data_IF_852974685245
#
_entry.id   IF_852974685245
#
_cell.length_a   1.000
_cell.length_b   1.000
_cell.length_c   1.000
_cell.angle_alpha   90.00
_cell.angle_beta   90.00
_cell.angle_gamma   90.00
#
_symmetry.space_group_name_H-M   'P 1'
#
loop_
_entity.id
_entity.type
_entity.pdbx_description
1 polymer ?
#
# COMPACT_ATOMS: atom_id res chain seq x y z
N UNK A 1 -5.73 28.47 2.11
CA UNK A 1 -4.69 27.58 2.17
C UNK A 1 -4.46 26.85 3.43
N UNK A 2 -5.09 25.17 3.24
CA UNK A 2 -5.23 24.47 4.05
C UNK A 2 -4.57 23.13 3.95
N UNK A 3 -4.17 22.85 2.87
CA UNK A 3 -3.77 21.44 2.72
C UNK A 3 -2.27 20.71 2.56
N UNK A 4 -1.10 21.46 2.88
CA UNK A 4 0.73 20.85 3.46
C UNK A 4 0.30 20.45 4.81
N UNK A 5 -0.27 20.79 5.74
CA UNK A 5 -0.34 20.11 6.87
C UNK A 5 -1.10 18.47 7.19
N UNK A 6 -2.11 17.98 6.67
CA UNK A 6 -2.75 17.37 6.44
C UNK A 6 -2.08 15.96 6.13
N UNK A 7 -1.05 15.75 5.18
CA UNK A 7 -0.38 14.91 4.78
C UNK A 7 1.03 14.92 5.45
N UNK A 8 1.92 15.96 5.83
CA UNK A 8 2.74 15.54 6.77
C UNK A 8 2.21 15.12 7.88
N UNK A 9 1.05 15.09 8.71
CA UNK A 9 0.58 14.76 9.54
C UNK A 9 0.28 12.83 9.01
N UNK A 10 -0.25 12.90 8.14
CA UNK A 10 -0.51 11.13 7.46
C UNK A 10 0.81 10.60 7.41
N UNK A 11 2.06 11.18 6.75
CA UNK A 11 3.45 10.29 6.60
C UNK A 11 3.88 9.76 8.17
N UNK A 12 3.79 11.12 9.11
CA UNK A 12 4.27 10.85 10.10
C UNK A 12 3.42 9.54 11.02
N UNK A 13 2.10 9.84 10.82
CA UNK A 13 0.97 8.87 11.72
C UNK A 13 1.19 7.30 10.96
N UNK A 14 1.26 7.01 9.89
CA UNK A 14 1.36 6.15 8.76
C UNK A 14 2.84 5.70 9.57
N UNK A 15 3.84 6.21 9.30
CA UNK A 15 5.04 5.88 9.97
C UNK A 15 5.16 5.84 11.66
N UNK A 16 4.37 6.58 12.52
CA UNK A 16 3.68 5.99 13.73
C UNK A 16 3.08 4.66 13.98
N UNK A 17 2.21 4.61 13.39
CA UNK A 17 1.21 2.97 13.37
C UNK A 17 2.84 1.96 13.08
N UNK A 18 3.57 2.07 11.42
CA UNK A 18 4.49 1.31 11.58
C UNK A 18 5.61 1.12 11.80
N UNK A 19 5.63 1.95 13.37
CA UNK A 19 6.93 2.24 14.11
C UNK A 19 6.28 1.16 15.47
N UNK A 20 5.21 1.18 16.34
CA UNK A 20 5.07 0.23 16.69
C UNK A 20 5.80 -1.56 16.85
N UNK A 21 6.36 -1.63 17.40
CA UNK A 21 6.90 -2.87 17.71
C UNK A 21 5.93 -3.82 18.38
N UNK A 22 5.55 -4.97 17.87
CA UNK A 22 4.28 -5.42 18.50
C UNK A 22 4.78 -6.44 19.42
N UNK A 23 4.36 -5.73 21.31
CA UNK A 23 4.48 -6.86 21.84
C UNK A 23 3.70 -8.54 21.47
N UNK A 24 4.53 -9.26 21.68
CA UNK A 24 4.70 -10.56 21.61
C UNK A 24 3.57 -11.01 21.85
N UNK A 25 2.21 -11.68 21.69
CA UNK A 25 0.99 -12.67 22.43
C UNK A 25 1.86 -13.61 21.33
N UNK A 26 1.77 -14.66 22.21
CA UNK A 26 2.42 -16.37 22.00
C UNK A 26 0.89 -17.00 20.85
N UNK A 27 1.46 -16.91 19.71
CA UNK A 27 0.56 -18.03 18.78
C UNK A 27 1.18 -19.06 18.83
N UNK A 28 -0.25 -20.42 18.53
CA UNK A 28 0.01 -21.27 18.49
C UNK A 28 0.54 -22.02 17.02
N UNK A 29 0.76 -23.17 17.18
CA UNK A 29 1.85 -23.47 16.18
C UNK A 29 0.91 -23.44 14.77
N UNK A 30 0.90 -22.65 13.85
CA UNK A 30 0.70 -22.85 12.36
C UNK A 30 1.14 -23.64 11.85
N UNK A 31 -0.04 -24.38 11.09
CA UNK A 31 0.76 -25.70 10.13
C UNK A 31 1.56 -24.86 9.25
N UNK A 32 2.33 -25.53 8.73
CA UNK A 32 3.59 -25.19 7.66
C UNK A 32 3.00 -24.69 6.69
N UNK A 33 3.27 -23.42 6.09
CA UNK A 33 3.53 -23.13 4.63
C UNK A 33 4.30 -23.96 3.63
N UNK A 34 3.60 -23.76 2.90
CA UNK A 34 4.48 -24.69 1.51
C UNK A 34 5.17 -24.05 1.75
N UNK A 35 6.52 -24.73 0.62
CA UNK A 35 8.02 -23.88 0.43
C UNK A 35 8.50 -22.78 -0.20
N UNK A 36 8.36 -22.03 0.76
CA UNK A 36 8.32 -20.38 0.11
C UNK A 36 10.03 -20.09 -0.80
N UNK A 37 10.40 -21.16 -1.36
CA UNK A 37 11.37 -20.65 -2.41
C UNK A 37 11.10 -20.08 -3.61
N UNK A 38 10.37 -19.01 -3.39
CA UNK A 38 9.85 -17.91 -4.20
C UNK A 38 10.28 -16.52 -3.60
N UNK A 39 11.11 -16.89 -2.18
CA UNK A 39 10.45 -15.92 -1.09
C UNK A 39 10.89 -14.30 -0.83
N UNK A 40 12.03 -13.98 -2.05
CA UNK A 40 12.39 -12.31 -2.09
C UNK A 40 12.04 -11.57 -3.27
N UNK A 41 11.08 -10.54 -3.17
CA UNK A 41 11.15 -9.74 -4.02
C UNK A 41 12.50 -8.67 -4.64
N UNK A 42 13.02 -9.11 -4.81
CA UNK A 42 14.41 -8.07 -5.38
C UNK A 42 14.44 -6.80 -5.20
N UNK A 43 15.58 -5.78 -5.42
CA UNK A 43 15.55 -4.58 -5.42
C UNK A 43 15.03 -4.03 -6.87
N UNK A 44 15.45 -4.94 -7.68
CA UNK A 44 15.00 -4.44 -8.84
C UNK A 44 13.79 -4.50 -9.52
N UNK A 45 13.05 -5.74 -9.16
CA UNK A 45 11.99 -5.99 -9.19
C UNK A 45 10.95 -4.94 -8.47
N UNK A 46 11.05 -4.43 -7.30
CA UNK A 46 11.00 -3.50 -6.63
C UNK A 46 10.27 -2.09 -6.93
N UNK A 47 11.87 -1.73 -7.97
CA UNK A 47 11.67 -0.60 -8.69
C UNK A 47 11.31 -0.55 -9.62
N UNK A 48 11.15 -2.61 -10.30
CA UNK A 48 9.96 -2.20 -12.01
C UNK A 48 8.62 -2.14 -11.02
N UNK A 49 8.23 -2.67 -10.27
CA UNK A 49 7.07 -2.48 -9.92
C UNK A 49 6.14 -0.97 -9.52
N UNK A 50 7.15 -0.05 -8.65
CA UNK A 50 7.03 0.59 -8.49
C UNK A 50 7.00 2.16 -10.04
N UNK A 51 7.84 1.69 -11.10
CA UNK A 51 7.86 2.13 -12.34
C UNK A 51 6.48 2.03 -12.82
N UNK A 52 6.16 0.68 -12.82
CA UNK A 52 4.99 0.17 -13.61
C UNK A 52 3.49 0.92 -12.53
N UNK A 53 3.63 1.60 -11.28
CA UNK A 53 2.95 2.19 -10.98
C UNK A 53 2.82 3.28 -11.15
N UNK A 54 3.85 4.05 -10.86
CA UNK A 54 4.17 5.37 -11.75
C UNK A 54 3.51 5.47 -13.57
N UNK A 55 4.03 4.75 -14.18
CA UNK A 55 3.17 4.58 -15.18
C UNK A 55 1.83 4.87 -15.53
N UNK A 56 1.11 3.96 -14.60
CA UNK A 56 -0.07 3.77 -14.58
C UNK A 56 -0.82 5.00 -14.00
N UNK A 57 -0.42 5.65 -12.92
CA UNK A 57 -0.86 6.94 -12.93
C UNK A 57 -0.48 7.96 -13.92
N UNK A 58 0.13 7.76 -14.39
CA UNK A 58 0.54 9.58 -15.44
C UNK A 58 -0.80 8.64 -16.41
N UNK A 59 -0.77 7.89 -17.23
CA UNK A 59 -0.91 7.53 -18.21
C UNK A 59 -2.86 7.68 -17.78
N UNK A 60 -3.38 7.22 -16.69
CA UNK A 60 -4.87 7.61 -16.60
C UNK A 60 -4.73 8.63 -15.63
N UNK A 61 -4.25 9.31 -15.12
CA UNK A 61 -4.70 10.61 -13.94
C UNK A 61 -3.76 11.99 -14.40
N UNK A 62 -2.87 11.57 -15.50
CA UNK A 62 -2.13 13.05 -15.35
C UNK A 62 -1.13 13.11 -14.60
N UNK A 63 -0.61 11.76 -13.54
CA UNK A 63 0.11 12.43 -12.39
C UNK A 63 1.27 13.06 -12.71
N UNK A 64 1.72 13.83 -11.94
CA UNK A 64 3.02 14.62 -12.59
C UNK A 64 4.12 14.07 -11.65
N UNK A 65 5.17 13.16 -11.80
CA UNK A 65 6.38 13.07 -11.40
C UNK A 65 6.41 13.64 -10.04
N UNK A 66 6.60 15.20 -9.97
CA UNK A 66 6.85 16.42 -9.06
C UNK A 66 5.76 15.80 -7.94
N UNK A 67 4.69 14.68 -7.37
CA UNK A 67 3.69 14.70 -6.95
C UNK A 67 3.94 13.58 -6.22
N UNK A 68 4.83 12.79 -7.04
CA UNK A 68 5.62 11.70 -6.26
C UNK A 68 6.66 11.55 -5.42
N UNK A 69 6.51 10.74 -4.15
CA UNK A 69 7.23 10.81 -3.36
C UNK A 69 7.31 9.18 -3.28
N UNK A 70 8.84 9.06 -3.03
CA UNK A 70 9.51 7.66 -3.25
C UNK A 70 10.17 7.43 -1.56
N UNK A 71 9.96 6.49 -0.91
CA UNK A 71 11.10 5.86 0.08
C UNK A 71 11.25 4.89 0.36
N UNK A 72 12.66 4.57 0.12
CA UNK A 72 13.60 3.04 0.46
C UNK A 72 13.28 2.92 1.98
N UNK A 73 13.28 1.49 2.23
CA UNK A 73 13.36 1.27 3.40
C UNK A 73 14.29 -0.58 3.45
N UNK A 74 14.84 -0.89 4.36
CA UNK A 74 16.01 -1.98 4.62
C UNK A 74 15.11 -3.57 3.65
N UNK A 75 13.91 -3.55 3.85
CA UNK A 75 12.90 -4.55 3.74
C UNK A 75 11.75 -4.22 2.76
N UNK A 76 11.99 -3.18 1.78
CA UNK A 76 10.44 -3.05 0.98
C UNK A 76 10.71 -1.29 0.50
N UNK A 77 9.74 -0.58 -0.34
CA UNK A 77 10.09 0.69 -0.50
C UNK A 77 8.56 1.10 -0.15
N UNK A 78 7.96 2.30 -0.22
CA UNK A 78 6.76 3.31 -0.37
C UNK A 78 6.74 3.88 -1.99
N UNK A 79 5.85 4.12 -2.57
CA UNK A 79 5.15 5.14 -3.30
C UNK A 79 4.17 6.34 -2.49
N UNK A 80 3.81 7.48 -2.69
CA UNK A 80 3.35 8.38 -2.21
C UNK A 80 2.36 9.29 -3.60
N UNK A 81 1.35 9.21 -3.83
CA UNK A 81 1.06 10.38 -4.80
C UNK A 81 0.65 11.43 -4.44
N UNK A 82 0.65 12.47 -4.51
CA UNK A 82 -0.20 13.61 -3.88
C UNK A 82 -0.96 14.06 -5.17
N UNK A 83 -1.24 13.51 -5.63
CA UNK A 83 -2.22 14.23 -6.91
C UNK A 83 -3.81 14.29 -6.39
N UNK A 84 -4.35 15.62 -6.67
CA UNK A 84 -5.65 16.10 -6.20
C UNK A 84 -6.46 15.09 -7.07
N UNK A 85 -6.45 14.49 -8.13
CA UNK A 85 -7.17 13.79 -8.77
C UNK A 85 -7.15 12.07 -8.37
N UNK A 86 -6.77 11.87 -8.40
CA UNK A 86 -6.09 10.38 -8.00
C UNK A 86 -4.75 10.21 -7.23
N UNK A 87 -4.88 10.31 -5.61
CA UNK A 87 -3.46 10.62 -4.60
C UNK A 87 -3.83 8.73 -3.98
N UNK A 88 -2.38 8.72 -4.20
CA UNK A 88 -2.24 6.88 -3.23
C UNK A 88 -1.16 6.94 -1.84
N UNK A 89 -1.64 5.69 -1.23
CA UNK A 89 -0.42 5.43 -0.18
C UNK A 89 -0.70 4.29 -0.44
N UNK A 90 1.02 4.00 -1.23
CA UNK A 90 1.42 2.35 -1.32
C UNK A 90 2.42 1.98 -0.62
N UNK A 91 3.08 0.82 -0.03
CA UNK A 91 4.10 0.09 0.75
C UNK A 91 3.86 -1.14 -0.03
N UNK A 92 5.50 -1.69 -0.46
CA UNK A 92 5.73 -2.98 -0.96
C UNK A 92 7.12 -3.50 -0.16
N UNK A 93 6.57 -4.76 1.07
CA UNK A 93 7.27 -5.22 1.74
C UNK A 93 8.00 -6.32 1.57
N UNK A 94 9.33 -6.74 1.14
CA UNK A 94 9.76 -8.32 1.43
C UNK A 94 9.43 -9.14 2.12
N UNK A 95 10.04 -8.41 3.63
CA UNK A 95 9.60 -8.99 4.90
C UNK A 95 8.80 -7.93 5.62
N UNK A 96 7.86 -8.62 6.56
CA UNK A 96 6.22 -7.51 7.25
C UNK A 96 7.42 -7.42 8.27
N UNK A 97 8.07 -8.47 8.85
CA UNK A 97 8.69 -8.67 10.08
C UNK A 97 7.55 -8.04 11.29
N UNK A 98 6.36 -9.19 10.79
CA UNK A 98 5.28 -9.47 12.25
C UNK A 98 4.43 -7.89 12.10
N UNK A 99 4.95 -6.43 11.00
CA UNK A 99 3.98 -5.84 11.20
C UNK A 99 2.73 -5.68 10.87
N UNK A 100 1.64 -5.27 11.56
CA UNK A 100 0.18 -5.02 11.66
C UNK A 100 -0.46 -6.71 11.33
N UNK A 101 0.32 -7.68 11.59
CA UNK A 101 0.10 -9.12 11.11
C UNK A 101 0.21 -9.07 9.58
N UNK A 102 0.79 -8.74 8.93
CA UNK A 102 0.80 -8.76 7.40
C UNK A 102 2.12 -9.90 7.18
N UNK A 103 1.46 -10.43 6.07
CA UNK A 103 2.59 -11.34 5.26
C UNK A 103 3.42 -10.74 5.17
N UNK A 104 5.00 -11.79 4.89
CA UNK A 104 6.21 -11.63 3.69
C UNK A 104 5.70 -11.08 2.27
N UNK A 105 6.26 -10.39 1.94
CA UNK A 105 5.80 -10.46 0.24
C UNK A 105 4.85 -9.73 0.01
N UNK A 106 4.37 -8.94 0.48
CA UNK A 106 3.42 -8.05 0.33
C UNK A 106 3.09 -6.35 0.05
N UNK A 107 1.98 -5.96 -0.83
CA UNK A 107 1.91 -4.95 -1.31
C UNK A 107 0.60 -4.59 -0.94
N UNK A 108 1.14 -2.73 -0.14
CA UNK A 108 -0.37 -2.64 0.98
C UNK A 108 -0.65 -1.46 -0.04
N UNK A 109 -1.91 -1.14 0.31
CA UNK A 109 -2.83 0.33 0.31
C UNK A 109 -3.82 0.53 0.92
N UNK A 110 -2.72 1.79 1.41
CA UNK A 110 -3.22 2.93 2.68
C UNK A 110 -3.85 3.41 3.00
N UNK A 111 -4.20 4.43 1.27
CA UNK A 111 -5.17 5.39 1.09
C UNK A 111 -5.17 5.98 -0.29
N UNK A 112 -6.49 6.07 -0.51
CA UNK A 112 -6.94 6.76 -1.90
C UNK A 112 -8.01 8.11 -1.62
N UNK A 113 -7.15 9.32 -1.38
CA UNK A 113 -7.78 10.29 -1.39
C UNK A 113 -8.04 11.02 -2.89
N UNK A 114 -8.93 11.71 -2.88
CA UNK A 114 -9.49 12.49 -4.05
C UNK A 114 -10.29 13.48 -3.85
N UNK A 115 -10.24 14.69 -4.62
CA UNK A 115 -11.22 15.58 -4.60
C UNK A 115 -12.35 15.52 -5.24
N UNK A 116 -12.75 14.39 -6.39
CA UNK A 116 -13.88 14.05 -7.09
C UNK A 116 -15.16 13.05 -6.06
N UNK A 117 -16.22 12.54 -7.05
CA UNK A 117 -16.92 12.24 -5.79
C UNK A 117 -16.86 10.60 -5.45
N UNK A 118 -17.83 10.27 -4.90
CA UNK A 118 -17.51 8.86 -4.47
C UNK A 118 -17.55 7.74 -5.26
N UNK A 119 -18.64 8.29 -6.36
CA UNK A 119 -19.03 7.19 -7.44
C UNK A 119 -17.67 7.01 -8.56
N UNK A 120 -17.40 7.94 -8.53
CA UNK A 120 -15.83 8.08 -9.31
C UNK A 120 -14.75 7.65 -9.04
N UNK A 121 -14.73 7.91 -7.82
CA UNK A 121 -14.01 7.38 -6.99
C UNK A 121 -14.06 5.88 -6.93
N UNK A 122 -15.29 5.14 -6.54
CA UNK A 122 -15.47 3.65 -6.66
C UNK A 122 -15.05 3.19 -7.86
N UNK A 123 -15.48 3.67 -9.05
CA UNK A 123 -15.37 3.29 -10.49
C UNK A 123 -13.48 2.97 -10.61
N UNK A 124 -12.83 4.07 -10.26
CA UNK A 124 -11.41 4.07 -10.15
C UNK A 124 -10.77 3.01 -9.03
N UNK A 125 -10.96 3.24 -8.09
CA UNK A 125 -10.59 2.28 -7.15
C UNK A 125 -10.80 0.78 -7.61
N UNK A 126 -11.82 0.24 -8.40
CA UNK A 126 -11.73 -0.66 -8.60
C UNK A 126 -10.70 -1.11 -9.84
N UNK A 127 -10.60 -0.01 -10.68
CA UNK A 127 -9.50 -0.02 -12.12
C UNK A 127 -8.50 -0.20 -11.26
N UNK A 128 -8.11 0.42 -10.18
CA UNK A 128 -6.82 0.16 -9.80
C UNK A 128 -6.74 -0.87 -9.03
N UNK A 129 -7.38 -1.22 -8.07
CA UNK A 129 -7.26 -2.82 -7.82
C UNK A 129 -7.12 -3.72 -8.30
N UNK A 130 -7.89 -3.81 -9.45
CA UNK A 130 -7.65 -5.11 -10.58
C UNK A 130 -6.03 -4.75 -11.13
N UNK A 131 -5.34 -3.32 -11.06
CA UNK A 131 -4.40 -3.14 -11.65
C UNK A 131 -3.35 -3.84 -10.99
N UNK A 132 -3.07 -3.29 -9.68
CA UNK A 132 -2.48 -3.81 -8.47
C UNK A 132 -2.10 -5.19 -8.23
N UNK A 133 -3.51 -6.04 -8.47
CA UNK A 133 -3.93 -7.68 -8.92
C UNK A 133 -2.73 -7.88 -9.52
N UNK A 134 -2.94 -7.14 -10.94
CA UNK A 134 -2.08 -7.85 -12.11
C UNK A 134 -0.88 -7.46 -11.73
N UNK A 135 -0.21 -6.39 -11.37
CA UNK A 135 1.01 -5.94 -11.23
C UNK A 135 1.79 -6.91 -10.10
N UNK A 136 1.40 -7.43 -8.81
CA UNK A 136 1.57 -8.66 -7.98
C UNK A 136 2.22 -9.48 -8.73
N UNK A 137 1.43 -9.98 -9.52
CA UNK A 137 1.49 -11.82 -9.88
C UNK A 137 2.60 -11.15 -11.08
N UNK A 138 2.73 -10.30 -11.99
CA UNK A 138 4.07 -9.46 -12.90
C UNK A 138 5.38 -9.77 -12.26
N UNK A 139 5.08 -9.09 -10.92
CA UNK A 139 6.60 -9.10 -9.97
C UNK A 139 6.85 -9.91 -9.22
N UNK A 140 6.09 -10.44 -9.15
CA UNK A 140 5.63 -11.88 -7.87
C UNK A 140 5.55 -11.60 -6.24
N UNK A 141 5.31 -10.32 -6.63
CA UNK A 141 4.95 -9.63 -5.16
C UNK A 141 3.52 -10.68 -4.35
N UNK A 142 3.91 -11.39 -3.21
CA UNK A 142 2.65 -12.29 -2.71
C UNK A 142 0.97 -12.02 -2.43
N UNK A 143 1.24 -10.64 -1.93
CA UNK A 143 -0.03 -10.33 -1.32
C UNK A 143 -0.31 -8.94 -1.91
N UNK A 144 -1.94 -8.75 -1.60
CA UNK A 144 -2.34 -7.37 -1.90
C UNK A 144 -3.04 -7.12 -0.47
N UNK A 145 -2.96 -6.30 0.38
CA UNK A 145 -3.46 -5.82 1.05
C UNK A 145 -4.17 -4.32 1.45
N UNK A 146 -5.38 -4.34 1.92
CA UNK A 146 -5.94 -2.73 2.32
C UNK A 146 -6.05 -2.71 3.00
N UNK A 147 -5.20 -1.26 4.08
CA UNK A 147 -5.67 -0.79 4.92
C UNK A 147 -7.31 -0.23 4.69
N UNK A 148 -7.98 -0.07 5.97
CA UNK A 148 -9.74 0.41 5.98
C UNK A 148 -9.15 1.05 7.26
N UNK A 149 -10.08 2.14 7.25
CA UNK A 149 -10.19 2.76 8.25
C UNK A 149 -11.35 2.77 9.38
N UNK A 150 -10.84 2.86 10.84
CA UNK A 150 -11.49 2.05 11.42
C UNK A 150 -12.38 3.24 12.32
N UNK A 151 -12.31 4.37 11.94
CA UNK A 151 -13.60 4.97 11.79
C UNK A 151 -14.54 4.63 11.02
N UNK A 152 -15.92 4.97 11.89
CA UNK A 152 -17.20 4.73 10.77
C UNK A 152 -17.33 5.72 9.68
N UNK A 153 -16.68 5.77 9.18
CA UNK A 153 -16.52 6.51 8.03
C UNK A 153 -16.25 5.50 6.46
N UNK A 154 -17.93 5.81 5.95
CA UNK A 154 -17.51 4.85 4.59
C UNK A 154 -16.83 5.52 3.35
N UNK A 155 -16.22 6.45 3.94
CA UNK A 155 -15.52 7.50 3.15
C UNK A 155 -14.10 6.97 2.91
N UNK A 156 -13.43 6.66 1.27
CA UNK A 156 -12.09 6.34 1.57
C UNK A 156 -10.56 7.10 1.86
N UNK A 157 -11.46 7.81 2.82
CA UNK A 157 -10.42 9.05 2.60
C UNK A 157 -10.10 9.08 4.14
N UNK A 158 -8.64 8.46 4.41
CA UNK A 158 -7.29 8.46 5.13
C UNK A 158 -7.55 7.07 6.09
N UNK A 159 -6.36 6.50 6.83
CA UNK A 159 -6.57 5.30 7.69
C UNK A 159 -5.82 5.97 8.82
N UNK A 160 -6.31 6.51 10.12
CA UNK A 160 -5.78 6.59 11.17
C UNK A 160 -5.60 5.43 11.94
N UNK A 161 -6.70 4.78 12.00
CA UNK A 161 -6.28 3.72 12.83
C UNK A 161 -6.78 2.23 11.84
N UNK A 162 -6.22 1.26 11.65
CA UNK A 162 -6.63 0.30 10.49
C UNK A 162 -7.24 -1.45 11.04
N UNK A 163 -7.53 -1.49 10.16
CA UNK A 163 -8.02 -3.05 9.81
C UNK A 163 -7.27 -3.60 8.86
N UNK A 164 -6.68 -4.88 8.39
CA UNK A 164 -5.93 -5.25 7.40
C UNK A 164 -6.56 -6.28 6.40
N UNK A 165 -7.17 -6.52 5.51
CA UNK A 165 -7.82 -7.61 4.59
C UNK A 165 -6.80 -7.49 3.99
N UNK A 166 -5.97 -9.10 3.62
CA UNK A 166 -5.20 -9.55 2.84
C UNK A 166 -5.66 -10.53 1.90
N UNK A 167 -5.60 -10.32 0.59
CA UNK A 167 -5.56 -11.15 -0.72
C UNK A 167 -4.38 -11.73 -0.57
N UNK A 168 -4.11 -13.25 -0.95
CA UNK A 168 -3.37 -14.01 -1.22
C UNK A 168 -3.11 -14.38 -3.12
N UNK A 169 -2.35 -13.85 -3.72
CA UNK A 169 -2.47 -14.20 -5.66
C UNK A 169 -1.90 -15.13 -6.20
N UNK A 170 -1.46 -16.22 -5.97
CA UNK A 170 -0.76 -17.27 -6.22
C UNK A 170 -0.39 -18.36 -5.00
#
# INVERSE_FOLDING_TARGET
MKNLNNLHQLLSRVKNIFSRKATTAATAPRAAEPPTDLSVVSDPRLKAALADIEKYLADNYGTPTAKLQYKDYTNGASLTSEDATFAVSLVILTTADGAFKLPDNVLLLGGVPSTNDIKWLAAELRKFTNFLMQLCTKHRIQHLAFAFDKTDSDAPRFVKEADVTCLRLY
#
